data_IF_207838297075
#
_entry.id   IF_207838297075
#
_cell.length_a   1.000
_cell.length_b   1.000
_cell.length_c   1.000
_cell.angle_alpha   90.00
_cell.angle_beta   90.00
_cell.angle_gamma   90.00
#
_symmetry.space_group_name_H-M   'P 1'
#
loop_
_entity.id
_entity.type
_entity.pdbx_description
1 polymer ?
#
# COMPACT_ATOMS: atom_id res chain seq x y z
N UNK A 1 -2.05 55.73 45.32
CA UNK A 1 -3.54 55.83 45.26
C UNK A 1 -3.88 55.17 44.36
N UNK A 2 -4.59 53.88 44.26
CA UNK A 2 -5.30 53.18 42.96
C UNK A 2 -5.74 54.28 41.80
N UNK A 3 -5.31 53.54 40.42
CA UNK A 3 -6.13 54.04 39.22
C UNK A 3 -7.27 54.14 39.35
N UNK A 4 -8.10 55.03 38.56
CA UNK A 4 -9.27 55.11 38.35
C UNK A 4 -9.65 55.10 36.55
N UNK A 5 -10.75 54.38 36.09
CA UNK A 5 -11.01 54.62 34.74
C UNK A 5 -11.02 55.50 34.44
N UNK A 6 -11.85 57.00 34.91
CA UNK A 6 -11.97 58.54 34.86
C UNK A 6 -10.28 58.67 34.79
N UNK A 7 -9.10 58.47 35.53
CA UNK A 7 -7.83 59.44 35.66
C UNK A 7 -7.13 58.41 34.40
N UNK A 8 -7.04 57.35 34.00
CA UNK A 8 -6.52 56.54 32.70
C UNK A 8 -7.06 56.95 31.19
N UNK A 9 -8.51 57.29 31.13
CA UNK A 9 -8.96 57.87 29.66
C UNK A 9 -8.33 59.46 29.81
N UNK A 10 -8.45 60.39 30.82
CA UNK A 10 -8.24 61.43 30.94
C UNK A 10 -7.10 62.30 30.84
N UNK A 11 -5.56 61.11 31.01
CA UNK A 11 -4.57 61.50 30.81
C UNK A 11 -3.88 61.95 29.60
N UNK A 12 -3.34 63.21 29.53
CA UNK A 12 -3.06 63.46 28.09
C UNK A 12 -1.34 63.45 28.02
N UNK A 13 -1.37 63.40 26.48
CA UNK A 13 0.16 63.61 26.37
C UNK A 13 0.94 64.67 26.70
N UNK A 14 2.11 64.64 27.42
CA UNK A 14 2.74 65.85 27.78
C UNK A 14 4.29 65.83 26.82
N UNK A 15 5.52 66.52 27.11
CA UNK A 15 6.31 66.98 26.29
C UNK A 15 7.17 65.20 26.20
N UNK A 16 7.21 65.14 27.47
CA UNK A 16 8.02 63.90 27.71
C UNK A 16 7.21 62.83 28.06
N UNK A 17 7.23 61.57 27.87
CA UNK A 17 7.25 60.42 28.36
C UNK A 17 6.96 60.31 30.00
N UNK A 18 5.50 60.08 30.74
CA UNK A 18 5.57 59.75 31.93
C UNK A 18 4.43 58.41 32.36
N UNK A 19 4.37 58.63 33.62
CA UNK A 19 4.13 57.19 34.09
C UNK A 19 2.76 57.75 35.50
N UNK A 20 1.89 56.95 35.26
CA UNK A 20 0.55 56.98 36.39
C UNK A 20 0.59 55.58 37.06
N UNK A 21 0.93 55.41 38.53
CA UNK A 21 1.11 54.29 39.23
C UNK A 21 0.06 53.73 39.26
N UNK A 22 -0.43 51.87 39.55
CA UNK A 22 -1.98 52.11 39.64
C UNK A 22 -1.21 51.03 41.25
N UNK A 23 -0.10 50.80 41.43
CA UNK A 23 0.21 50.20 42.55
C UNK A 23 0.46 48.53 42.13
N UNK A 24 1.30 47.66 43.14
CA UNK A 24 1.84 46.51 43.16
C UNK A 24 3.12 46.34 42.02
N UNK A 25 3.47 47.40 41.78
CA UNK A 25 3.99 47.29 40.31
C UNK A 25 3.76 47.67 39.23
N UNK A 26 2.53 48.05 39.07
CA UNK A 26 1.54 48.00 37.80
C UNK A 26 1.77 49.72 38.09
N UNK A 27 2.10 50.09 36.39
CA UNK A 27 2.12 51.66 36.02
C UNK A 27 1.34 51.85 34.41
N UNK A 28 0.61 52.84 34.34
CA UNK A 28 0.14 52.98 32.96
C UNK A 28 1.39 54.19 32.31
N UNK A 29 1.79 54.30 31.10
CA UNK A 29 3.24 54.86 30.45
C UNK A 29 2.22 55.65 29.88
N UNK A 30 2.32 56.93 29.68
CA UNK A 30 1.76 57.77 28.80
C UNK A 30 2.94 58.78 27.98
N UNK A 31 3.16 58.39 26.43
CA UNK A 31 4.16 58.53 25.78
C UNK A 31 3.31 60.17 25.06
N UNK A 32 4.51 61.00 24.51
CA UNK A 32 3.99 62.14 24.01
C UNK A 32 2.93 62.15 22.74
N UNK A 33 3.62 61.32 21.90
CA UNK A 33 2.29 60.58 20.96
C UNK A 33 0.87 60.08 20.78
N UNK A 34 0.21 60.05 22.87
CA UNK A 34 -0.64 59.75 22.94
C UNK A 34 -1.43 58.65 23.34
N UNK A 35 -0.36 57.95 23.04
CA UNK A 35 -0.40 56.09 23.30
C UNK A 35 0.04 55.93 24.72
N UNK A 36 -0.90 54.94 25.21
CA UNK A 36 -0.89 54.46 26.63
C UNK A 36 -0.30 52.42 26.50
N UNK A 37 0.81 52.67 27.21
CA UNK A 37 0.91 51.22 27.84
C UNK A 37 0.51 50.74 29.33
N UNK A 38 0.46 49.74 29.50
CA UNK A 38 0.52 48.97 30.73
C UNK A 38 1.55 48.36 30.71
N UNK A 39 2.40 48.70 31.71
CA UNK A 39 3.93 47.98 32.77
C UNK A 39 3.69 47.77 33.90
N UNK A 40 4.18 46.73 33.67
CA UNK A 40 4.54 45.69 35.04
C UNK A 40 5.86 45.48 35.50
N UNK A 41 6.30 45.86 36.96
CA UNK A 41 7.41 46.09 37.40
C UNK A 41 7.75 44.78 38.26
N UNK A 42 8.49 44.15 38.47
CA UNK A 42 8.95 43.10 39.94
C UNK A 42 9.90 42.73 39.51
N UNK A 43 10.35 41.85 40.83
CA UNK A 43 11.69 40.94 40.93
C UNK A 43 11.71 39.84 40.91
N UNK A 44 12.64 39.38 40.13
CA UNK A 44 12.95 37.82 39.90
C UNK A 44 14.19 37.39 40.35
N UNK A 45 14.44 36.43 40.53
CA UNK A 45 16.36 35.75 40.95
C UNK A 45 17.28 37.07 41.02
N UNK A 46 16.29 38.17 41.75
CA UNK A 46 17.30 38.99 42.91
C UNK A 46 17.54 40.01 41.79
N UNK A 47 16.54 40.37 40.36
CA UNK A 47 17.27 41.31 39.48
C UNK A 47 15.59 41.89 39.22
N UNK A 48 15.50 43.34 39.04
CA UNK A 48 14.66 44.01 38.57
C UNK A 48 14.05 43.85 37.41
N UNK A 49 12.93 43.39 36.66
CA UNK A 49 12.23 43.24 35.64
C UNK A 49 11.10 44.25 34.98
N UNK A 50 10.76 44.24 33.77
CA UNK A 50 9.90 45.32 33.26
C UNK A 50 9.14 44.13 32.33
N UNK A 51 7.96 43.97 32.30
CA UNK A 51 6.78 43.26 31.45
C UNK A 51 5.84 44.37 31.16
N UNK A 52 5.68 44.49 29.57
CA UNK A 52 4.08 44.58 29.05
C UNK A 52 2.81 44.23 28.96
N UNK A 53 2.08 44.49 29.22
CA UNK A 53 0.19 43.92 29.75
C UNK A 53 -0.33 44.70 28.19
N UNK A 54 0.01 45.48 27.45
CA UNK A 54 -1.00 46.00 26.45
C UNK A 54 -1.15 47.30 26.72
N UNK A 55 -1.58 47.67 25.36
CA UNK A 55 -2.32 48.96 24.83
C UNK A 55 -3.35 49.43 25.44
N UNK A 56 -4.11 50.56 26.38
CA UNK A 56 -5.23 50.99 26.45
C UNK A 56 -5.58 52.01 25.14
N UNK A 57 -7.01 51.73 24.68
CA UNK A 57 -8.03 51.50 25.19
C UNK A 57 -8.32 49.31 25.14
N UNK A 58 -7.24 48.66 23.87
CA UNK A 58 -7.80 47.70 23.68
C UNK A 58 -7.15 46.47 24.98
N UNK A 59 -6.39 47.02 25.98
CA UNK A 59 -6.67 46.24 27.66
C UNK A 59 -6.78 47.18 28.45
N UNK A 60 -8.38 47.30 29.19
CA UNK A 60 -9.01 48.00 30.08
C UNK A 60 -8.10 48.17 31.20
N UNK A 61 -8.48 48.78 32.70
CA UNK A 61 -8.06 48.88 33.59
C UNK A 61 -7.98 47.02 34.33
N UNK A 62 -9.16 46.81 34.38
CA UNK A 62 -9.50 45.85 34.77
C UNK A 62 -8.84 44.27 34.42
N UNK A 63 -8.65 44.71 33.23
CA UNK A 63 -7.49 43.26 31.68
C UNK A 63 -5.86 43.65 32.53
N UNK A 64 -5.82 45.24 32.76
CA UNK A 64 -4.51 44.88 33.25
C UNK A 64 -4.52 44.64 35.24
N UNK A 65 -5.04 44.72 35.76
CA UNK A 65 -5.12 44.55 37.18
C UNK A 65 -5.02 42.84 36.97
N UNK A 66 -5.99 41.82 36.37
CA UNK A 66 -5.81 40.75 36.26
C UNK A 66 -4.74 40.25 35.45
N UNK A 67 -4.00 40.80 34.68
CA UNK A 67 -2.76 39.92 34.02
C UNK A 67 -1.98 40.23 35.06
N UNK A 68 -1.89 41.54 36.15
CA UNK A 68 -0.78 41.67 37.57
C UNK A 68 -1.06 40.57 38.29
N UNK A 69 -2.28 40.17 38.81
CA UNK A 69 -2.71 39.34 39.44
C UNK A 69 -1.80 37.92 38.98
N UNK A 70 -2.33 37.34 37.89
CA UNK A 70 -1.71 36.65 37.08
C UNK A 70 -0.12 36.53 37.36
N UNK A 71 0.48 37.64 36.77
CA UNK A 71 1.60 37.55 36.52
C UNK A 71 2.63 37.40 38.18
N UNK A 72 2.09 37.79 39.30
CA UNK A 72 2.11 37.90 40.50
C UNK A 72 2.33 36.44 41.22
N UNK A 73 1.47 35.71 40.79
CA UNK A 73 1.06 34.41 41.52
C UNK A 73 2.16 33.36 40.45
N UNK A 74 2.34 33.70 39.52
CA UNK A 74 3.36 32.91 38.83
C UNK A 74 4.95 33.46 39.15
N UNK A 75 5.50 34.47 39.58
CA UNK A 75 6.32 35.14 40.63
C UNK A 75 6.06 34.37 41.65
N UNK A 76 5.71 34.23 42.88
CA UNK A 76 5.08 33.79 43.89
C UNK A 76 5.41 31.93 43.74
N UNK A 77 5.35 31.52 42.74
CA UNK A 77 5.59 30.24 42.40
C UNK A 77 6.85 29.69 41.88
N UNK A 78 7.65 30.92 42.09
CA UNK A 78 9.36 30.57 41.78
C UNK A 78 9.33 30.60 39.95
N UNK A 79 8.17 31.06 39.10
CA UNK A 79 8.47 30.93 37.70
C UNK A 79 8.42 32.33 37.09
N UNK A 80 9.55 33.02 36.32
CA UNK A 80 9.50 33.86 35.40
C UNK A 80 8.47 34.48 34.26
N UNK A 81 7.62 35.28 34.90
CA UNK A 81 6.16 35.18 33.98
C UNK A 81 6.79 35.62 32.61
N UNK A 82 8.09 36.20 32.12
CA UNK A 82 8.24 36.59 30.50
C UNK A 82 8.58 34.98 30.21
N UNK A 83 8.81 34.75 30.34
CA UNK A 83 9.39 32.44 30.28
C UNK A 83 8.35 31.97 29.53
N UNK A 84 7.77 32.27 30.95
CA UNK A 84 5.77 31.53 30.85
C UNK A 84 5.07 32.04 29.78
N UNK A 85 5.58 33.33 29.28
CA UNK A 85 4.54 33.72 28.19
C UNK A 85 5.15 33.70 26.83
N UNK A 86 6.29 34.03 26.70
CA UNK A 86 7.19 33.02 25.66
C UNK A 86 7.04 31.81 25.39
N UNK A 87 6.79 30.82 26.50
CA UNK A 87 6.92 29.50 26.16
C UNK A 87 5.51 28.75 25.78
N UNK A 88 4.42 29.69 26.60
CA UNK A 88 2.66 29.96 25.70
C UNK A 88 2.51 30.25 24.22
N UNK A 89 3.52 31.32 24.03
CA UNK A 89 3.34 31.83 22.51
C UNK A 89 4.56 31.02 21.78
N UNK A 90 5.09 29.83 22.00
CA UNK A 90 5.82 29.35 21.15
C UNK A 90 5.38 28.11 21.25
N UNK A 91 4.50 27.57 21.71
CA UNK A 91 3.47 26.61 22.03
C UNK A 91 2.29 26.99 20.82
N UNK A 92 1.93 27.91 20.85
CA UNK A 92 0.16 28.28 20.31
C UNK A 92 1.29 28.26 19.01
N UNK A 93 2.39 29.01 18.63
CA UNK A 93 3.06 29.09 17.13
C UNK A 93 3.63 27.67 16.78
N UNK A 94 3.67 26.65 17.35
CA UNK A 94 4.29 25.22 16.98
C UNK A 94 2.73 24.83 15.73
N UNK A 95 3.18 24.85 14.59
CA UNK A 95 2.37 24.97 13.43
C UNK A 95 1.62 23.32 13.89
N UNK A 96 0.34 22.95 14.06
CA UNK A 96 -0.31 21.46 13.73
C UNK A 96 -0.16 21.06 13.14
N UNK A 97 0.98 19.65 13.24
CA UNK A 97 1.31 19.01 12.14
C UNK A 97 0.19 17.82 12.20
N UNK A 98 -0.90 17.99 11.32
CA UNK A 98 -1.88 16.69 11.26
C UNK A 98 -1.18 15.39 11.02
N UNK A 99 -2.32 14.12 11.20
CA UNK A 99 -2.00 13.15 10.74
C UNK A 99 -1.94 12.86 9.38
N UNK A 100 -2.68 13.49 8.71
CA UNK A 100 -2.94 13.24 7.20
C UNK A 100 -2.15 14.19 6.47
N UNK A 101 -1.14 15.10 6.82
CA UNK A 101 -0.12 16.11 6.27
C UNK A 101 0.97 14.87 6.56
N UNK A 102 1.19 14.12 7.50
CA UNK A 102 2.45 13.16 7.67
C UNK A 102 1.97 12.09 6.70
N UNK A 103 0.55 11.77 6.63
CA UNK A 103 0.46 10.52 5.69
C UNK A 103 1.01 10.56 4.25
N UNK A 104 0.71 12.16 4.04
CA UNK A 104 0.47 12.21 2.29
C UNK A 104 2.40 12.29 1.83
N UNK A 105 3.14 12.86 3.42
CA UNK A 105 4.48 12.96 3.29
C UNK A 105 5.30 11.85 2.57
N UNK A 106 4.64 11.00 4.09
CA UNK A 106 5.17 9.25 3.68
C UNK A 106 4.58 8.59 2.48
N UNK A 107 3.77 8.89 1.83
CA UNK A 107 3.31 8.11 0.57
C UNK A 107 4.46 8.60 -0.03
N UNK A 108 4.93 10.01 -0.54
CA UNK A 108 5.69 10.12 -1.33
C UNK A 108 7.04 9.76 -0.67
N UNK A 109 7.58 9.04 0.19
CA UNK A 109 9.03 8.79 0.62
C UNK A 109 8.82 6.95 -0.19
N UNK A 110 7.79 6.38 -0.19
CA UNK A 110 7.44 5.33 -1.03
C UNK A 110 7.27 4.97 -2.35
N UNK A 111 8.71 5.67 -3.18
CA UNK A 111 8.69 5.72 -4.59
C UNK A 111 8.78 4.10 -5.75
N UNK A 112 8.92 3.02 -4.51
CA UNK A 112 9.28 1.77 -5.32
C UNK A 112 7.83 1.38 -5.76
N UNK A 113 6.99 2.06 -5.34
CA UNK A 113 5.27 1.56 -5.66
C UNK A 113 4.74 2.10 -6.38
N UNK A 114 4.27 1.06 -7.63
CA UNK A 114 3.51 1.99 -8.38
C UNK A 114 2.62 2.70 -8.25
N UNK A 115 2.12 3.54 -9.24
CA UNK A 115 1.33 4.44 -8.88
C UNK A 115 0.30 4.40 -8.34
N UNK A 116 -0.79 2.91 -9.20
CA UNK A 116 -1.88 2.18 -8.76
C UNK A 116 -1.81 1.73 -7.62
N UNK A 117 -0.44 0.85 -7.04
CA UNK A 117 -0.61 1.09 -5.31
C UNK A 117 -0.84 2.07 -4.33
N UNK A 118 -0.15 2.91 -4.88
CA UNK A 118 0.16 4.39 -4.35
C UNK A 118 -1.00 4.56 -3.88
N UNK A 119 -1.86 5.05 -5.37
CA UNK A 119 -3.31 5.24 -5.49
C UNK A 119 -4.67 4.43 -4.35
N UNK A 120 -4.48 3.53 -4.61
CA UNK A 120 -5.11 2.31 -4.03
C UNK A 120 -4.86 2.94 -2.40
N UNK A 121 -3.52 2.81 -1.79
CA UNK A 121 -3.05 3.10 -0.21
C UNK A 121 -4.09 4.45 0.05
N UNK A 122 -3.68 5.29 -0.86
CA UNK A 122 -4.16 6.50 -0.68
C UNK A 122 -5.83 6.71 -0.26
N UNK A 123 -6.40 6.12 -1.26
CA UNK A 123 -7.61 6.09 -0.98
C UNK A 123 -8.26 5.39 -0.04
N UNK A 124 -7.51 4.20 0.67
CA UNK A 124 -7.85 3.50 1.19
C UNK A 124 -7.84 4.62 2.82
N UNK A 125 -6.60 5.39 3.05
CA UNK A 125 -6.58 5.90 4.22
C UNK A 125 -7.76 7.17 4.21
N UNK A 126 -8.17 7.71 2.74
CA UNK A 126 -9.27 9.02 2.53
C UNK A 126 -10.47 8.22 3.61
N UNK A 127 -10.76 7.11 2.75
CA UNK A 127 -11.71 6.41 3.26
C UNK A 127 -12.17 5.75 4.45
N UNK A 128 -11.09 5.43 5.01
CA UNK A 128 -11.42 4.81 6.51
C UNK A 128 -10.64 5.58 7.32
N UNK A 129 -9.24 6.31 7.90
CA UNK A 129 -8.67 7.25 8.66
C UNK A 129 -9.14 8.32 8.50
N UNK A 130 -8.49 8.88 7.38
CA UNK A 130 -8.78 10.54 7.41
C UNK A 130 -9.88 11.36 8.21
N UNK A 131 -11.24 10.59 7.94
CA UNK A 131 -12.18 11.46 8.76
C UNK A 131 -12.36 11.30 10.24
N UNK A 132 -11.54 10.10 10.39
CA UNK A 132 -11.75 10.03 12.18
C UNK A 132 -10.31 10.90 12.89
N UNK A 133 -9.62 11.24 12.04
CA UNK A 133 -8.01 11.53 12.70
C UNK A 133 -7.07 12.29 12.06
N UNK A 134 -7.84 12.28 10.58
CA UNK A 134 -6.65 13.18 9.61
C UNK A 134 -6.27 14.70 9.88
N UNK A 135 -7.53 15.28 10.87
CA UNK A 135 -6.99 17.12 10.70
C UNK A 135 -6.86 16.72 12.20
N UNK A 136 -6.62 16.00 13.05
CA UNK A 136 -5.51 16.00 14.39
C UNK A 136 -4.27 15.88 14.50
N UNK A 137 -3.64 16.24 15.42
CA UNK A 137 -2.37 16.69 15.61
C UNK A 137 -1.60 15.44 16.28
N UNK A 138 -0.69 15.22 14.95
CA UNK A 138 -0.25 13.69 15.08
C UNK A 138 0.78 13.56 16.75
N UNK A 139 0.97 14.30 17.48
CA UNK A 139 1.41 14.23 18.62
C UNK A 139 0.80 13.69 19.72
N UNK A 140 -0.50 13.94 19.68
CA UNK A 140 -1.54 13.59 20.50
C UNK A 140 -2.24 12.60 20.21
N UNK A 141 -2.13 11.94 19.25
CA UNK A 141 -2.57 10.38 19.17
C UNK A 141 -2.14 9.48 19.72
N UNK A 142 -2.73 9.30 20.91
CA UNK A 142 -2.84 7.35 21.26
C UNK A 142 -3.04 6.43 20.76
N UNK A 143 -2.95 5.07 21.11
CA UNK A 143 -3.07 3.92 20.44
C UNK A 143 -4.55 3.30 20.04
N UNK A 144 -5.67 3.96 21.23
CA UNK A 144 -6.50 3.85 21.26
C UNK A 144 -7.58 4.94 19.69
N UNK A 145 -6.61 6.03 19.87
CA UNK A 145 -7.59 6.85 18.70
C UNK A 145 -7.16 6.81 17.32
N UNK A 146 -5.83 5.34 17.43
CA UNK A 146 -5.57 4.88 16.38
C UNK A 146 -6.35 3.68 15.92
N UNK A 147 -6.87 3.22 16.89
CA UNK A 147 -7.46 2.01 16.79
C UNK A 147 -8.76 1.87 16.74
N UNK A 148 -9.50 3.07 16.92
CA UNK A 148 -11.20 3.38 16.75
C UNK A 148 -11.64 3.14 15.33
N UNK A 149 -10.35 4.33 13.91
CA UNK A 149 -11.58 4.06 12.61
C UNK A 149 -11.02 2.70 11.82
N UNK A 150 -9.65 1.97 12.64
CA UNK A 150 -9.61 0.64 12.13
C UNK A 150 -10.44 -0.44 12.82
N UNK A 151 -10.91 -0.49 14.35
CA UNK A 151 -12.19 -1.51 14.37
C UNK A 151 -13.46 -1.27 13.84
N UNK A 152 -13.79 0.46 13.26
CA UNK A 152 -14.55 0.07 12.62
C UNK A 152 -14.70 -0.53 11.42
N UNK A 153 -13.84 -0.56 10.50
CA UNK A 153 -13.29 -1.26 9.39
C UNK A 153 -13.14 -2.65 9.67
N UNK A 154 -13.19 -3.24 10.89
CA UNK A 154 -13.49 -4.67 11.32
C UNK A 154 -14.53 -4.98 11.57
N UNK A 155 -15.69 -4.55 12.36
CA UNK A 155 -16.62 -4.54 13.11
C UNK A 155 -17.47 -4.95 11.32
N UNK A 156 -17.07 -3.75 10.28
CA UNK A 156 -17.56 -3.97 9.18
C UNK A 156 -17.61 -4.82 8.05
N UNK A 157 -16.75 -6.36 9.00
CA UNK A 157 -16.50 -7.53 8.19
C UNK A 157 -15.49 -7.34 7.09
N UNK A 158 -14.89 -6.29 6.84
CA UNK A 158 -13.75 -6.21 6.27
C UNK A 158 -12.48 -6.42 7.00
N UNK A 159 -11.82 -7.62 7.30
CA UNK A 159 -10.73 -8.07 8.27
C UNK A 159 -9.29 -7.39 7.42
N UNK A 160 -9.25 -7.99 6.40
CA UNK A 160 -7.91 -7.87 5.34
C UNK A 160 -8.20 -6.49 4.88
N UNK A 161 -8.88 -5.61 4.64
CA UNK A 161 -8.48 -4.29 4.96
C UNK A 161 -8.11 -3.31 6.12
N UNK A 162 -9.18 -4.29 7.14
CA UNK A 162 -8.61 -3.41 8.97
C UNK A 162 -7.16 -3.54 9.40
N UNK A 163 -6.59 -5.40 8.78
CA UNK A 163 -4.79 -5.44 9.01
C UNK A 163 -4.14 -4.42 8.42
N UNK A 164 -4.47 -4.21 6.85
CA UNK A 164 -3.80 -3.22 6.18
C UNK A 164 -3.79 -2.28 6.67
N UNK A 165 -4.92 -1.43 7.27
CA UNK A 165 -4.83 -0.10 7.75
C UNK A 165 -4.05 0.03 8.69
N UNK A 166 -4.20 -0.75 9.50
CA UNK A 166 -3.43 -1.09 10.85
C UNK A 166 -1.72 -1.13 10.14
N UNK A 167 -1.38 -1.92 9.48
CA UNK A 167 0.22 -2.01 8.92
C UNK A 167 0.53 -0.38 8.48
N UNK A 168 -0.41 0.08 7.67
CA UNK A 168 -0.19 1.65 7.26
C UNK A 168 -0.32 2.66 8.06
N UNK A 169 -1.10 2.83 9.50
CA UNK A 169 -0.66 3.53 9.98
C UNK A 169 0.06 2.94 11.01
N UNK A 170 0.58 1.92 11.77
CA UNK A 170 1.94 1.65 12.12
C UNK A 170 2.94 2.29 11.48
N UNK A 171 2.98 2.43 10.55
CA UNK A 171 4.21 2.70 8.75
C UNK A 171 4.25 4.43 9.20
N UNK A 172 3.19 4.83 9.10
CA UNK A 172 3.05 6.48 9.31
C UNK A 172 3.45 7.19 10.56
N UNK A 173 2.96 6.22 11.57
CA UNK A 173 3.77 6.69 13.00
C UNK A 173 4.91 6.58 12.81
N UNK A 174 5.39 5.28 12.32
CA UNK A 174 7.12 5.01 12.56
C UNK A 174 8.01 6.09 11.85
N UNK A 175 7.21 6.73 10.60
CA UNK A 175 7.64 7.83 9.77
C UNK A 175 8.09 9.05 10.25
N UNK A 176 6.75 8.99 11.21
CA UNK A 176 6.74 10.45 11.86
C UNK A 176 7.66 10.28 13.12
N UNK A 177 8.21 9.37 13.93
CA UNK A 177 9.27 8.89 14.67
C UNK A 177 10.85 9.44 14.31
N UNK A 178 11.21 9.10 12.87
CA UNK A 178 11.82 9.38 11.71
C UNK A 178 12.00 10.43 11.38
N UNK A 179 11.20 11.23 11.30
CA UNK A 179 11.34 12.52 11.26
C UNK A 179 11.33 13.39 12.32
N UNK A 180 11.43 12.95 13.72
CA UNK A 180 11.16 13.70 15.00
C UNK A 180 10.06 14.72 15.24
N UNK A 181 8.87 14.07 14.64
CA UNK A 181 7.79 14.88 14.72
C UNK A 181 6.88 14.45 16.15
N UNK A 182 7.29 13.29 16.66
CA UNK A 182 6.64 12.14 17.72
C UNK A 182 8.38 11.58 18.44
N UNK A 183 8.00 11.40 19.64
CA UNK A 183 9.17 10.43 20.24
C UNK A 183 9.20 9.19 19.97
N UNK A 184 7.67 8.54 20.45
CA UNK A 184 7.60 7.31 20.43
C UNK A 184 6.55 6.84 19.44
N UNK A 185 5.92 5.37 18.50
CA UNK A 185 5.39 5.16 17.81
C UNK A 185 3.82 4.42 18.64
N UNK A 186 3.06 5.61 18.95
CA UNK A 186 1.94 4.74 19.74
C UNK A 186 1.37 3.09 19.12
N UNK A 187 1.29 3.21 17.76
CA UNK A 187 0.76 2.30 17.33
C UNK A 187 1.21 0.97 17.17
N UNK A 188 3.03 0.76 17.38
CA UNK A 188 3.07 -0.33 17.68
C UNK A 188 2.69 -1.53 18.72
N UNK A 189 1.73 -0.92 19.96
CA UNK A 189 0.79 -1.67 20.99
C UNK A 189 -0.33 -2.13 19.89
N UNK A 190 -0.70 -1.25 18.66
CA UNK A 190 -1.74 -2.60 18.08
C UNK A 190 -1.50 -4.11 17.44
N UNK A 191 -0.46 -4.25 17.55
CA UNK A 191 0.17 -5.55 17.14
C UNK A 191 -0.94 -6.71 17.96
N UNK A 192 -1.64 -7.57 16.98
CA UNK A 192 -2.88 -8.28 17.64
C UNK A 192 -3.81 -7.96 17.51
N UNK A 193 -4.24 -6.46 17.57
CA UNK A 193 -5.84 -5.68 18.41
C UNK A 193 -6.53 -5.87 16.86
N UNK A 194 -6.07 -6.55 16.09
CA UNK A 194 -7.27 -6.38 14.23
C UNK A 194 -7.11 -8.38 14.41
N UNK A 195 -8.36 -9.08 14.26
CA UNK A 195 -8.66 -9.65 13.99
C UNK A 195 -7.86 -10.24 12.88
N UNK A 196 -7.51 -11.61 12.94
CA UNK A 196 -6.52 -12.25 11.80
C UNK A 196 -7.91 -12.75 10.45
N UNK A 197 -7.66 -12.01 9.31
CA UNK A 197 -8.41 -12.95 7.94
C UNK A 197 -7.86 -14.18 7.95
N UNK A 198 -8.75 -15.11 8.19
CA UNK A 198 -8.77 -16.37 7.41
C UNK A 198 -8.23 -15.98 5.93
N UNK A 199 -6.85 -15.97 5.15
CA UNK A 199 -6.74 -16.39 4.31
C UNK A 199 -7.13 -17.29 3.56
N UNK A 200 -8.02 -17.24 2.67
CA UNK A 200 -8.22 -18.17 1.83
C UNK A 200 -7.66 -18.16 0.64
N UNK A 201 -6.41 -19.70 0.75
CA UNK A 201 -5.58 -20.05 -1.02
C UNK A 201 -6.76 -19.39 -2.15
N UNK A 202 -6.50 -19.00 -2.91
CA UNK A 202 -6.90 -19.31 -4.13
C UNK A 202 -7.71 -20.51 -4.92
N UNK A 203 -8.97 -20.78 -5.06
CA UNK A 203 -9.48 -22.26 -5.13
C UNK A 203 -8.70 -22.80 -6.57
N UNK A 204 -8.38 -24.09 -6.01
CA UNK A 204 -7.63 -25.30 -7.04
C UNK A 204 -8.12 -26.54 -6.76
N UNK A 205 -8.97 -27.15 -8.24
CA UNK A 205 -9.38 -28.55 -8.08
C UNK A 205 -8.85 -29.60 -7.53
N UNK A 206 -9.04 -30.61 -6.88
CA UNK A 206 -8.35 -31.65 -6.34
C UNK A 206 -7.52 -32.14 -7.85
N UNK A 207 -6.27 -32.82 -8.04
CA UNK A 207 -5.81 -33.01 -9.40
C UNK A 207 -6.14 -34.27 -9.75
N UNK A 208 -7.19 -35.16 -8.83
CA UNK A 208 -8.08 -36.26 -9.14
C UNK A 208 -9.46 -35.88 -10.87
N UNK A 209 -9.63 -34.63 -10.27
CA UNK A 209 -11.05 -33.78 -11.26
C UNK A 209 -9.94 -33.23 -12.24
N UNK A 210 -8.67 -33.48 -12.41
CA UNK A 210 -7.95 -33.19 -14.00
C UNK A 210 -8.89 -33.83 -14.87
N UNK A 211 -9.10 -34.79 -14.69
CA UNK A 211 -9.94 -35.24 -16.18
C UNK A 211 -11.39 -35.22 -17.15
N UNK A 212 -11.99 -34.35 -15.75
CA UNK A 212 -13.44 -33.44 -15.80
C UNK A 212 -12.96 -32.14 -16.08
N UNK A 213 -11.92 -31.72 -15.89
CA UNK A 213 -11.54 -30.12 -16.16
C UNK A 213 -10.88 -30.27 -17.64
N UNK A 214 -9.91 -31.05 -18.26
CA UNK A 214 -10.04 -30.96 -19.50
C UNK A 214 -11.03 -31.41 -20.58
N UNK A 215 -12.00 -32.54 -19.93
CA UNK A 215 -13.54 -32.78 -20.88
C UNK A 215 -13.72 -31.60 -20.84
N UNK A 216 -14.27 -30.32 -20.57
CA UNK A 216 -15.26 -29.35 -20.32
C UNK A 216 -14.39 -28.20 -20.71
N UNK A 217 -12.77 -28.05 -21.12
CA UNK A 217 -12.20 -27.30 -21.51
C UNK A 217 -12.54 -28.01 -23.29
N UNK A 218 -11.88 -28.95 -23.52
CA UNK A 218 -12.53 -29.78 -24.83
C UNK A 218 -13.94 -29.58 -25.52
N UNK A 219 -15.06 -29.41 -24.44
CA UNK A 219 -16.20 -29.33 -25.17
C UNK A 219 -16.57 -28.03 -24.79
N UNK A 220 -15.96 -26.90 -24.36
CA UNK A 220 -16.17 -25.62 -24.54
C UNK A 220 -16.50 -25.18 -25.97
N UNK A 221 -17.65 -24.67 -25.94
CA UNK A 221 -18.27 -24.43 -27.54
C UNK A 221 -18.44 -22.52 -27.53
N UNK A 222 -17.83 -22.14 -26.61
CA UNK A 222 -17.47 -20.51 -26.71
C UNK A 222 -16.47 -20.09 -27.51
N UNK A 223 -16.05 -18.68 -27.41
CA UNK A 223 -14.76 -18.19 -28.71
C UNK A 223 -14.03 -19.14 -28.53
N UNK A 224 -13.22 -19.82 -29.70
CA UNK A 224 -12.05 -20.78 -29.99
C UNK A 224 -11.13 -19.84 -29.34
N UNK A 225 -10.61 -18.38 -29.00
CA UNK A 225 -9.29 -17.78 -28.86
C UNK A 225 -9.34 -18.11 -27.23
N UNK A 226 -10.67 -18.02 -26.26
CA UNK A 226 -10.86 -18.13 -24.90
C UNK A 226 -10.84 -19.59 -24.62
N UNK A 227 -11.33 -20.41 -25.07
CA UNK A 227 -10.60 -21.85 -25.02
C UNK A 227 -8.82 -22.08 -25.09
N UNK A 228 -8.57 -21.44 -26.54
CA UNK A 228 -7.19 -21.60 -26.22
C UNK A 228 -6.35 -21.05 -24.89
N UNK A 229 -6.87 -19.64 -24.75
CA UNK A 229 -6.54 -19.12 -23.40
C UNK A 229 -6.67 -19.60 -22.33
N UNK A 230 -7.53 -20.78 -22.15
CA UNK A 230 -7.88 -21.35 -21.08
C UNK A 230 -6.76 -22.58 -20.64
N UNK A 231 -6.52 -23.01 -22.16
CA UNK A 231 -5.91 -24.12 -22.16
C UNK A 231 -4.44 -24.35 -21.99
N UNK A 232 -3.78 -22.85 -22.67
CA UNK A 232 -2.58 -22.31 -22.54
C UNK A 232 -2.36 -22.35 -21.08
N UNK A 233 -2.77 -21.43 -20.53
CA UNK A 233 -2.86 -21.09 -19.37
C UNK A 233 -2.83 -22.17 -18.14
N UNK A 234 -3.68 -23.32 -18.79
CA UNK A 234 -3.15 -24.39 -17.59
C UNK A 234 -1.80 -25.10 -17.96
N UNK A 235 -1.72 -25.54 -19.15
CA UNK A 235 -0.43 -25.14 -19.90
C UNK A 235 1.15 -25.01 -19.53
N UNK A 236 1.07 -23.58 -19.05
CA UNK A 236 2.33 -22.91 -19.02
C UNK A 236 2.39 -22.60 -17.67
N UNK A 237 0.95 -22.00 -16.89
CA UNK A 237 0.94 -21.49 -15.86
C UNK A 237 1.06 -20.57 -15.52
N UNK A 238 1.45 -19.53 -16.31
CA UNK A 238 1.88 -17.96 -16.00
C UNK A 238 0.82 -17.21 -15.71
N UNK A 239 1.44 -15.76 -14.89
CA UNK A 239 -0.33 -14.89 -14.55
C UNK A 239 -0.78 -14.64 -15.33
N UNK A 240 -1.81 -14.49 -14.75
CA UNK A 240 -3.12 -14.08 -16.02
C UNK A 240 -2.92 -12.53 -17.06
N UNK A 241 -2.12 -11.75 -15.93
CA UNK A 241 -1.56 -10.40 -16.58
C UNK A 241 -0.42 -10.43 -17.71
N UNK A 242 0.14 -11.76 -17.48
CA UNK A 242 1.56 -12.08 -18.04
C UNK A 242 0.68 -12.85 -19.77
N UNK A 243 -0.41 -13.86 -19.52
CA UNK A 243 -0.97 -14.02 -20.64
C UNK A 243 -1.25 -13.19 -21.68
N UNK A 244 -2.48 -12.12 -20.39
CA UNK A 244 -3.40 -11.36 -21.19
C UNK A 244 -3.01 -10.40 -22.10
N UNK A 245 -1.21 -9.64 -21.93
CA UNK A 245 -0.57 -8.39 -22.37
C UNK A 245 -0.03 -9.37 -24.13
N UNK A 246 0.26 -10.73 -24.01
CA UNK A 246 1.31 -10.79 -24.44
C UNK A 246 1.16 -10.61 -26.09
N UNK A 247 2.34 -10.84 -26.56
CA UNK A 247 2.95 -10.11 -28.20
C UNK A 247 3.20 -11.05 -28.93
N UNK A 248 3.14 -11.56 -29.91
CA UNK A 248 3.69 -12.23 -31.16
C UNK A 248 5.28 -11.98 -31.20
N UNK A 249 6.16 -11.11 -30.63
CA UNK A 249 7.43 -10.42 -30.45
C UNK A 249 7.51 -11.30 -29.50
N UNK A 250 7.18 -11.54 -28.37
CA UNK A 250 7.71 -12.58 -27.33
C UNK A 250 7.78 -13.36 -27.39
N UNK A 251 7.55 -14.37 -28.86
CA UNK A 251 7.51 -15.91 -28.99
C UNK A 251 8.04 -16.42 -30.44
N UNK A 252 9.30 -16.89 -29.43
CA UNK A 252 10.55 -17.88 -30.34
C UNK A 252 9.95 -19.49 -30.87
N UNK A 253 9.34 -19.47 -31.96
CA UNK A 253 8.71 -20.50 -32.15
C UNK A 253 10.12 -21.67 -32.49
N UNK A 254 11.36 -21.56 -32.82
CA UNK A 254 12.55 -22.17 -33.29
C UNK A 254 13.17 -23.06 -32.03
N UNK A 255 13.15 -21.95 -31.33
CA UNK A 255 13.90 -22.01 -29.97
C UNK A 255 12.49 -22.77 -28.70
N UNK A 256 11.51 -22.86 -28.95
CA UNK A 256 10.67 -22.98 -28.03
C UNK A 256 10.17 -22.35 -26.82
N UNK A 257 10.28 -21.24 -27.01
CA UNK A 257 10.51 -20.12 -25.94
C UNK A 257 9.67 -19.25 -26.15
N UNK A 258 9.25 -18.42 -24.79
CA UNK A 258 8.80 -17.14 -24.76
C UNK A 258 9.58 -16.72 -23.51
N UNK A 259 9.69 -15.60 -24.04
CA UNK A 259 10.29 -14.12 -23.28
C UNK A 259 9.54 -13.43 -22.97
N UNK A 260 8.73 -13.33 -21.69
CA UNK A 260 7.89 -12.55 -20.63
C UNK A 260 8.92 -11.07 -20.85
N UNK A 261 8.89 -9.92 -21.36
CA UNK A 261 9.52 -9.10 -20.84
C UNK A 261 9.57 -7.93 -19.46
N UNK A 262 10.36 -7.23 -19.13
CA UNK A 262 10.02 -6.47 -17.44
C UNK A 262 9.12 -6.00 -17.79
N UNK A 263 9.20 -4.64 -19.03
CA UNK A 263 8.04 -4.08 -19.15
C UNK A 263 7.47 -3.94 -20.76
N UNK A 264 6.56 -3.74 -21.21
CA UNK A 264 5.70 -3.86 -22.24
C UNK A 264 5.47 -2.39 -22.78
N UNK A 265 5.36 -2.15 -23.99
CA UNK A 265 4.51 -0.25 -24.70
C UNK A 265 3.35 -0.55 -24.45
N UNK A 266 3.20 0.51 -23.05
CA UNK A 266 1.07 0.75 -23.29
C UNK A 266 0.50 0.63 -24.41
N UNK A 267 -0.54 0.28 -23.79
CA UNK A 267 -1.41 0.12 -25.23
C UNK A 267 -2.54 1.26 -24.30
N UNK A 268 -3.05 2.06 -25.65
CA UNK A 268 -3.77 3.26 -25.33
C UNK A 268 -5.17 3.07 -25.02
N UNK A 269 -5.40 3.48 -23.83
CA UNK A 269 -6.85 3.37 -22.70
C UNK A 269 -6.99 2.06 -22.14
N UNK A 270 -5.27 1.08 -22.15
CA UNK A 270 -5.59 -0.32 -21.53
C UNK A 270 -5.09 0.13 -20.15
N UNK A 271 -5.67 0.32 -19.04
CA UNK A 271 -4.62 -0.01 -17.79
C UNK A 271 -4.01 -0.92 -17.62
N UNK A 272 -2.73 -1.05 -16.96
CA UNK A 272 -1.74 -1.45 -16.27
C UNK A 272 -1.21 -2.68 -17.88
N UNK A 273 -1.35 -1.93 -19.11
CA UNK A 273 -1.01 -2.82 -20.08
C UNK A 273 0.82 -3.03 -20.47
N UNK A 274 1.31 -1.92 -19.50
CA UNK A 274 2.92 -1.41 -19.30
C UNK A 274 3.42 -2.77 -18.38
N UNK A 275 2.87 -3.75 -18.15
CA UNK A 275 3.19 -4.98 -17.09
C UNK A 275 3.99 -6.04 -18.11
N UNK A 276 5.18 -6.20 -17.91
CA UNK A 276 5.74 -7.30 -18.02
C UNK A 276 5.78 -8.78 -16.79
N UNK A 277 6.74 -8.75 -16.45
CA UNK A 277 6.71 -9.88 -15.88
C UNK A 277 6.82 -9.18 -14.48
N UNK A 278 5.78 -9.51 -13.49
CA UNK A 278 6.25 -9.67 -12.18
C UNK A 278 6.96 -9.00 -11.25
N UNK A 279 7.99 -9.37 -11.58
CA UNK A 279 9.20 -9.69 -11.07
C UNK A 279 10.28 -8.38 -11.82
N UNK A 280 9.74 -7.48 -12.68
CA UNK A 280 10.76 -6.66 -13.46
C UNK A 280 11.70 -6.93 -14.16
N UNK A 281 12.30 -8.19 -13.96
CA UNK A 281 13.25 -9.29 -14.85
C UNK A 281 12.70 -10.29 -16.03
N UNK A 282 13.20 -10.23 -17.56
CA UNK A 282 12.33 -10.96 -18.27
C UNK A 282 12.39 -12.56 -17.70
N UNK A 283 11.13 -12.67 -17.81
CA UNK A 283 10.71 -14.31 -17.01
C UNK A 283 10.63 -15.16 -18.60
N UNK A 284 11.76 -16.48 -18.66
CA UNK A 284 11.60 -17.30 -20.03
C UNK A 284 10.66 -18.26 -19.66
N UNK A 285 10.01 -18.61 -20.30
CA UNK A 285 9.01 -19.85 -20.39
C UNK A 285 9.04 -20.95 -21.51
N UNK A 286 9.62 -21.63 -20.94
CA UNK A 286 9.87 -23.01 -21.72
C UNK A 286 8.22 -23.16 -22.71
N UNK A 287 8.24 -23.71 -24.01
CA UNK A 287 6.55 -23.92 -24.26
C UNK A 287 7.05 -25.83 -24.90
N UNK A 288 5.62 -26.52 -24.01
CA UNK A 288 5.84 -27.60 -24.60
C UNK A 288 5.67 -27.64 -26.06
N UNK A 289 5.27 -29.37 -26.60
CA UNK A 289 5.00 -29.43 -28.10
C UNK A 289 3.35 -28.82 -28.39
N UNK A 290 2.57 -29.17 -26.93
CA UNK A 290 1.39 -28.97 -26.93
C UNK A 290 0.79 -27.41 -27.02
N UNK A 291 1.30 -26.83 -26.17
CA UNK A 291 1.52 -25.24 -26.10
C UNK A 291 1.96 -24.70 -27.37
N UNK A 292 3.19 -25.40 -28.23
CA UNK A 292 3.21 -24.63 -29.45
C UNK A 292 1.66 -24.68 -30.47
N UNK A 293 1.58 -25.95 -30.18
CA UNK A 293 0.63 -26.25 -31.42
C UNK A 293 -0.41 -25.38 -31.50
N UNK A 294 -1.16 -24.98 -30.13
CA UNK A 294 -2.18 -23.84 -29.27
C UNK A 294 -1.50 -22.71 -30.06
N UNK A 295 -0.38 -22.00 -30.02
CA UNK A 295 -0.26 -20.98 -30.17
C UNK A 295 -0.05 -20.58 -31.80
N UNK A 296 0.42 -21.81 -32.69
CA UNK A 296 0.34 -22.07 -34.23
C UNK A 296 -1.27 -21.80 -34.30
N UNK A 297 -1.81 -22.75 -33.75
CA UNK A 297 -3.92 -22.54 -33.94
C UNK A 297 -4.08 -20.95 -34.02
N UNK A 298 -3.42 -20.01 -32.77
CA UNK A 298 -3.77 -18.65 -32.77
C UNK A 298 -3.50 -17.98 -33.71
N UNK A 299 -1.93 -18.02 -34.03
CA UNK A 299 -1.52 -17.36 -35.00
C UNK A 299 -2.30 -17.68 -36.59
N UNK A 300 -2.69 -19.01 -36.98
CA UNK A 300 -3.68 -19.15 -37.87
C UNK A 300 -5.17 -18.07 -38.10
N UNK A 301 -5.78 -17.78 -36.35
CA UNK A 301 -6.43 -17.28 -36.54
C UNK A 301 -6.59 -16.02 -36.29
N UNK A 302 -5.95 -14.94 -35.38
CA UNK A 302 -5.11 -13.66 -35.40
C UNK A 302 -4.17 -13.31 -35.26
N UNK A 303 -2.84 -14.13 -36.31
CA UNK A 303 -1.19 -13.45 -36.05
C UNK A 303 -1.28 -12.07 -36.93
N UNK A 304 -2.42 -11.69 -37.93
CA UNK A 304 -1.59 -10.44 -38.08
C UNK A 304 -1.92 -9.10 -37.33
N UNK A 305 -2.40 -9.37 -35.56
CA UNK A 305 -2.41 -8.59 -35.01
C UNK A 305 -1.05 -9.01 -33.74
N UNK A 306 -0.42 -7.37 -33.35
CA UNK A 306 0.46 -7.58 -32.36
C UNK A 306 0.21 -8.14 -31.43
N UNK A 307 -0.98 -8.52 -30.31
CA UNK A 307 -1.42 -8.87 -29.40
C UNK A 307 -1.35 -10.54 -30.10
N UNK A 308 -1.88 -11.64 -29.06
CA UNK A 308 -1.99 -13.55 -29.41
C UNK A 308 -2.96 -12.88 -28.54
N UNK A 309 -3.63 -12.52 -27.71
CA UNK A 309 -5.10 -12.77 -26.88
C UNK A 309 -5.67 -11.47 -27.00
N UNK A 310 -5.90 -10.89 -28.24
CA UNK A 310 -7.20 -10.38 -28.75
C UNK A 310 -8.65 -10.20 -28.25
N UNK A 311 -9.11 -8.67 -27.92
CA UNK A 311 -10.25 -8.96 -27.75
C UNK A 311 -11.34 -9.09 -28.05
N UNK A 312 -12.70 -9.00 -28.15
CA UNK A 312 -14.14 -9.39 -29.11
C UNK A 312 -14.50 -8.03 -29.54
N UNK A 313 -14.33 -6.77 -29.28
CA UNK A 313 -14.80 -5.63 -29.71
C UNK A 313 -13.69 -5.06 -30.70
N UNK A 314 -12.73 -4.98 -29.94
CA UNK A 314 -11.39 -4.34 -30.62
C UNK A 314 -9.97 -5.07 -30.63
N UNK A 315 -9.57 -5.35 -31.87
CA UNK A 315 -8.27 -6.32 -31.62
C UNK A 315 -6.82 -5.50 -30.94
N UNK A 316 -7.31 -4.31 -30.70
CA UNK A 316 -5.94 -3.56 -30.60
C UNK A 316 -5.78 -3.33 -29.14
N UNK A 317 -7.11 -3.74 -28.50
CA UNK A 317 -6.82 -4.49 -26.89
C UNK A 317 -6.73 -5.88 -26.66
N UNK A 318 -6.55 -5.78 -25.58
CA UNK A 318 -6.41 -7.41 -25.01
C UNK A 318 -7.58 -8.07 -25.14
N UNK A 319 -7.61 -8.79 -24.56
CA UNK A 319 -9.15 -9.82 -24.00
C UNK A 319 -9.14 -9.25 -22.21
N UNK A 320 -10.55 -9.35 -21.76
CA UNK A 320 -10.88 -9.28 -20.39
C UNK A 320 -9.71 -10.06 -19.29
N UNK A 321 -9.49 -9.53 -18.18
CA UNK A 321 -8.48 -10.06 -17.32
C UNK A 321 -9.64 -11.20 -16.90
N UNK A 322 -10.69 -11.64 -17.10
CA UNK A 322 -11.69 -12.18 -16.49
C UNK A 322 -12.29 -13.31 -17.17
N UNK A 323 -11.14 -13.60 -18.69
CA UNK A 323 -11.52 -14.22 -19.46
C UNK A 323 -11.75 -15.47 -18.85
N UNK A 324 -10.45 -16.12 -18.36
CA UNK A 324 -10.31 -17.35 -18.36
C UNK A 324 -11.39 -17.79 -17.27
N UNK A 325 -11.30 -17.39 -16.02
CA UNK A 325 -12.73 -17.18 -14.75
C UNK A 325 -14.14 -17.59 -15.28
N UNK A 326 -14.26 -16.58 -16.49
CA UNK A 326 -15.62 -16.34 -17.10
C UNK A 326 -16.12 -17.56 -18.09
N UNK A 327 -14.41 -18.32 -19.05
CA UNK A 327 -15.02 -19.68 -19.30
C UNK A 327 -15.00 -20.75 -18.21
N UNK A 328 -14.11 -20.57 -16.63
CA UNK A 328 -14.65 -21.86 -16.24
C UNK A 328 -15.47 -21.61 -15.66
N UNK A 329 -16.44 -20.57 -15.13
CA UNK A 329 -17.91 -20.18 -14.79
C UNK A 329 -19.24 -20.96 -16.35
N UNK A 330 -18.97 -20.94 -17.06
CA UNK A 330 -19.63 -21.18 -17.96
C UNK A 330 -19.49 -22.89 -18.49
N UNK A 331 -18.52 -22.82 -17.89
CA UNK A 331 -18.37 -24.87 -17.93
C UNK A 331 -18.52 -25.34 -16.61
N UNK A 332 -19.68 -24.47 -15.66
CA UNK A 332 -20.20 -24.62 -14.47
C UNK A 332 -19.25 -24.79 -13.33
N UNK A 333 -18.25 -24.12 -13.12
CA UNK A 333 -17.41 -24.35 -11.89
C UNK A 333 -17.88 -22.42 -11.38
N UNK A 334 -18.14 -22.78 -9.67
CA UNK A 334 -17.25 -21.92 -9.12
C UNK A 334 -16.43 -21.19 -8.81
N UNK A 335 -15.83 -19.97 -9.88
CA UNK A 335 -14.57 -19.62 -9.02
C UNK A 335 -14.12 -18.67 -8.07
N UNK A 336 -15.22 -19.31 -6.98
CA UNK A 336 -14.78 -18.43 -5.92
C UNK A 336 -14.35 -19.48 -4.71
N UNK A 337 -15.02 -20.85 -5.33
CA UNK A 337 -14.63 -21.70 -4.00
C UNK A 337 -14.02 -23.22 -5.06
N UNK A 338 -14.49 -23.68 -6.12
CA UNK A 338 -13.72 -24.21 -6.75
C UNK A 338 -12.29 -24.15 -7.45
N UNK A 339 -12.59 -23.54 -8.48
CA UNK A 339 -11.33 -23.50 -9.64
C UNK A 339 -11.52 -22.07 -9.61
N UNK A 340 -10.25 -21.20 -10.15
CA UNK A 340 -10.12 -19.66 -10.78
C UNK A 340 -8.44 -20.25 -11.64
N UNK A 341 -8.38 -19.43 -12.71
CA UNK A 341 -7.80 -19.33 -14.19
C UNK A 341 -5.73 -19.36 -12.61
N UNK A 342 -5.78 -18.71 -11.61
CA UNK A 342 -4.71 -18.54 -10.72
C UNK A 342 -4.61 -20.34 -10.34
N UNK A 343 -6.14 -20.80 -9.87
CA UNK A 343 -5.79 -22.21 -9.37
C UNK A 343 -5.24 -23.25 -10.11
N UNK A 344 -5.10 -23.03 -11.30
CA UNK A 344 -4.04 -24.13 -12.69
C UNK A 344 -2.54 -23.64 -12.11
N UNK A 345 -1.84 -22.96 -11.54
CA UNK A 345 -0.73 -22.75 -10.93
C UNK A 345 -0.49 -23.93 -9.79
N UNK A 346 -1.36 -23.64 -8.76
CA UNK A 346 -1.19 -24.95 -7.40
C UNK A 346 -1.93 -25.91 -8.13
N UNK A 347 -2.55 -26.09 -9.18
CA UNK A 347 -2.66 -27.59 -10.03
C UNK A 347 -0.98 -28.38 -10.35
N UNK A 348 -0.99 -27.52 -11.42
CA UNK A 348 0.77 -27.69 -11.70
C UNK A 348 1.99 -28.12 -10.95
N UNK A 349 2.10 -26.84 -9.92
CA UNK A 349 2.86 -26.85 -9.07
C UNK A 349 2.74 -28.12 -7.94
N UNK A 350 1.49 -28.81 -7.52
CA UNK A 350 1.40 -29.79 -6.39
C UNK A 350 1.47 -31.19 -7.70
N UNK A 351 1.27 -31.31 -8.76
CA UNK A 351 1.68 -32.34 -9.60
C UNK A 351 2.72 -32.57 -10.01
N UNK A 352 3.89 -31.33 -10.51
CA UNK A 352 5.12 -31.68 -10.55
C UNK A 352 5.87 -31.79 -9.53
N UNK A 353 5.61 -31.40 -7.94
CA UNK A 353 6.08 -31.96 -6.82
C UNK A 353 5.68 -33.29 -6.37
N UNK A 354 4.36 -34.05 -6.51
CA UNK A 354 3.65 -35.36 -6.54
C UNK A 354 4.74 -36.74 -7.32
N UNK A 355 4.79 -35.43 -8.49
CA UNK A 355 5.73 -36.61 -9.62
C UNK A 355 6.87 -37.13 -8.77
N UNK A 356 7.66 -36.21 -8.26
CA UNK A 356 9.20 -36.41 -7.37
C UNK A 356 10.29 -36.45 -8.55
N UNK A 357 9.81 -35.94 -9.89
CA UNK A 357 11.24 -35.60 -10.67
C UNK A 357 11.99 -34.59 -10.44
N UNK A 358 11.12 -33.22 -10.73
CA UNK A 358 11.78 -32.01 -10.86
C UNK A 358 12.15 -31.73 -9.50
N UNK A 359 13.45 -30.78 -9.62
CA UNK A 359 14.03 -29.83 -8.38
C UNK A 359 12.82 -29.00 -7.79
N UNK A 360 12.54 -28.26 -6.65
CA UNK A 360 11.61 -27.18 -6.11
C UNK A 360 12.27 -25.99 -6.79
N UNK A 361 13.17 -26.06 -6.95
CA UNK A 361 13.91 -24.40 -7.69
C UNK A 361 13.17 -23.81 -9.30
N UNK A 362 13.27 -25.44 -9.76
CA UNK A 362 12.72 -25.16 -11.01
C UNK A 362 11.20 -24.71 -11.10
N UNK A 363 10.59 -25.75 -10.49
CA UNK A 363 8.82 -25.05 -10.19
C UNK A 363 9.36 -24.13 -9.95
N UNK A 364 9.62 -23.26 -8.94
CA UNK A 364 9.68 -22.13 -8.04
C UNK A 364 9.81 -21.20 -9.23
N UNK A 365 10.97 -21.52 -9.99
CA UNK A 365 11.27 -20.33 -11.39
C UNK A 365 10.33 -20.41 -12.32
N UNK A 366 9.69 -21.21 -12.88
CA UNK A 366 8.36 -21.41 -13.55
C UNK A 366 7.48 -20.65 -13.08
N UNK A 367 6.95 -20.76 -12.02
CA UNK A 367 6.04 -19.68 -10.65
C UNK A 367 6.48 -18.50 -11.04
N UNK A 368 7.72 -18.05 -11.62
CA UNK A 368 8.27 -17.26 -11.24
C UNK A 368 8.05 -16.11 -9.90
N UNK A 369 8.37 -17.22 -8.70
CA UNK A 369 8.87 -16.56 -7.43
C UNK A 369 10.07 -16.24 -6.89
N UNK A 370 10.24 -15.00 -5.83
CA UNK A 370 11.34 -14.77 -5.77
C UNK A 370 11.87 -15.78 -4.41
N UNK A 371 13.14 -15.99 -4.45
CA UNK A 371 13.37 -16.66 -3.22
C UNK A 371 13.51 -15.29 -1.84
N UNK A 372 13.00 -15.86 -1.04
CA UNK A 372 12.31 -15.07 0.02
C UNK A 372 13.90 -14.81 1.00
N UNK A 373 14.94 -15.76 1.04
CA UNK A 373 16.31 -16.23 2.01
C UNK A 373 17.25 -14.97 1.28
N UNK A 374 17.36 -14.21 1.73
CA UNK A 374 18.92 -12.91 0.77
C UNK A 374 20.31 -13.57 0.64
N UNK A 375 20.33 -14.60 1.78
CA UNK A 375 21.54 -15.33 1.84
C UNK A 375 21.48 -16.17 0.63
N UNK A 376 20.20 -17.08 -0.15
CA UNK A 376 20.31 -18.08 -1.10
C UNK A 376 20.27 -17.47 -2.72
N UNK A 377 19.50 -16.23 -2.57
CA UNK A 377 19.23 -15.32 -3.48
C UNK A 377 20.58 -14.93 -4.21
N UNK A 378 21.41 -14.53 -3.67
CA UNK A 378 23.02 -14.08 -3.69
C UNK A 378 23.21 -14.81 -4.44
N UNK A 379 23.47 -16.92 -4.25
CA UNK A 379 23.87 -17.75 -4.65
C UNK A 379 23.24 -18.02 -6.31
N UNK A 380 22.26 -18.25 -5.85
CA UNK A 380 21.30 -18.89 -7.14
C UNK A 380 20.61 -17.92 -8.11
N UNK A 381 20.92 -16.42 -8.08
CA UNK A 381 20.42 -15.16 -8.56
C UNK A 381 20.24 -15.43 -10.22
N UNK A 382 21.32 -16.22 -10.77
CA UNK A 382 21.37 -16.51 -12.36
C UNK A 382 21.28 -17.76 -13.01
N UNK A 383 20.59 -18.72 -11.82
CA UNK A 383 20.23 -19.74 -12.42
C UNK A 383 18.84 -20.31 -13.12
N UNK A 384 18.61 -20.02 -14.14
CA UNK A 384 17.44 -20.45 -14.94
C UNK A 384 16.77 -21.60 -14.64
N UNK A 385 17.45 -23.03 -14.39
CA UNK A 385 16.89 -24.32 -14.66
C UNK A 385 16.32 -24.79 -15.92
N UNK A 386 16.92 -24.31 -16.99
CA UNK A 386 15.98 -23.71 -18.11
C UNK A 386 16.02 -25.16 -19.05
N UNK A 387 16.83 -26.61 -18.90
CA UNK A 387 17.12 -27.56 -19.25
C UNK A 387 15.87 -28.20 -18.62
N UNK A 388 16.42 -28.69 -17.10
CA UNK A 388 15.21 -28.98 -16.10
C UNK A 388 13.59 -28.66 -16.85
N UNK A 389 13.47 -27.39 -16.80
CA UNK A 389 12.24 -26.46 -17.05
C UNK A 389 11.14 -26.81 -18.57
N UNK A 390 12.39 -27.39 -19.35
CA UNK A 390 11.96 -27.44 -20.47
C UNK A 390 11.63 -28.87 -20.74
N UNK A 391 11.99 -30.17 -19.79
CA UNK A 391 11.52 -31.56 -19.89
C UNK A 391 10.26 -31.46 -18.58
N UNK A 392 10.60 -30.52 -17.71
CA UNK A 392 9.06 -30.12 -16.86
C UNK A 392 8.45 -30.00 -17.68
N UNK A 393 8.15 -29.05 -18.36
CA UNK A 393 6.75 -28.49 -19.00
C UNK A 393 6.06 -29.70 -19.86
N UNK A 394 7.17 -29.79 -20.69
CA UNK A 394 6.87 -31.31 -22.20
C UNK A 394 6.26 -32.50 -21.01
N UNK A 395 7.04 -32.40 -19.73
CA UNK A 395 6.27 -34.13 -18.87
C UNK A 395 4.78 -33.29 -18.22
N UNK A 396 4.65 -31.97 -17.70
CA UNK A 396 3.47 -31.51 -17.61
C UNK A 396 2.34 -31.84 -18.56
N UNK A 397 2.75 -31.30 -19.90
CA UNK A 397 1.81 -31.35 -20.92
C UNK A 397 1.62 -32.87 -21.46
N UNK A 398 2.29 -33.59 -21.31
CA UNK A 398 2.12 -35.13 -21.88
C UNK A 398 1.29 -35.66 -20.40
N UNK A 399 1.71 -35.12 -19.20
CA UNK A 399 0.54 -35.72 -18.38
C UNK A 399 -0.83 -35.12 -18.35
N UNK A 400 -1.02 -34.23 -19.09
CA UNK A 400 -2.41 -33.51 -19.42
C UNK A 400 -3.35 -34.68 -20.03
N UNK A 401 -2.52 -35.01 -21.42
CA UNK A 401 -2.74 -35.47 -22.22
C UNK A 401 -2.74 -37.04 -21.72
N UNK A 402 -2.23 -37.70 -21.07
CA UNK A 402 -2.86 -39.16 -20.36
C UNK A 402 -4.03 -38.52 -19.65
N UNK A 403 -4.24 -38.13 -18.84
CA UNK A 403 -5.31 -37.80 -18.12
C UNK A 403 -6.62 -37.08 -18.74
N UNK A 404 -6.57 -36.86 -20.28
CA UNK A 404 -7.72 -36.97 -21.19
C UNK A 404 -7.95 -38.53 -21.53
N UNK A 405 -7.41 -39.51 -21.59
CA UNK A 405 -7.50 -40.60 -21.84
C UNK A 405 -7.82 -41.22 -20.26
N UNK A 406 -7.47 -41.37 -19.71
CA UNK A 406 -7.30 -42.21 -18.19
C UNK A 406 -6.71 -41.51 -17.03
N UNK A 407 -7.40 -41.33 -15.96
CA UNK A 407 -7.12 -40.49 -15.19
C UNK A 407 -6.03 -41.49 -14.20
N UNK A 408 -5.35 -40.49 -14.14
CA UNK A 408 -3.65 -41.54 -13.40
C UNK A 408 -2.71 -40.04 -12.48
N UNK A 409 -2.45 -40.45 -11.34
CA UNK A 409 -1.49 -39.59 -10.61
C UNK A 409 -0.70 -39.17 -11.01
N UNK A 410 0.10 -37.80 -10.42
CA UNK A 410 1.19 -37.32 -11.25
C UNK A 410 2.58 -39.16 -10.66
N UNK A 411 2.28 -39.24 -9.60
CA UNK A 411 3.62 -40.06 -9.07
C UNK A 411 3.32 -41.78 -10.17
N UNK A 412 1.89 -42.45 -10.21
CA UNK A 412 2.05 -43.29 -11.00
C UNK A 412 2.34 -42.64 -12.67
N UNK A 413 2.20 -41.78 -13.61
CA UNK A 413 2.44 -41.29 -14.40
C UNK A 413 3.86 -41.06 -14.53
N UNK A 414 5.04 -40.65 -13.36
CA UNK A 414 6.24 -40.74 -13.29
C UNK A 414 7.11 -41.90 -13.38
N UNK A 415 6.26 -43.18 -12.72
CA UNK A 415 6.98 -44.37 -12.26
C UNK A 415 6.54 -44.75 -13.97
N UNK A 416 5.48 -44.85 -14.76
CA UNK A 416 5.35 -45.35 -15.63
C UNK A 416 6.36 -45.10 -17.05
N UNK A 417 6.67 -44.06 -17.02
CA UNK A 417 7.96 -42.96 -17.90
C UNK A 417 9.56 -43.20 -17.49
N UNK A 418 9.49 -43.78 -16.23
CA UNK A 418 11.02 -43.98 -15.36
C UNK A 418 11.46 -45.34 -15.97
N UNK A 419 10.23 -46.34 -16.19
CA UNK A 419 10.52 -47.87 -16.30
C UNK A 419 10.49 -47.63 -18.04
N UNK A 420 10.68 -47.28 -18.70
CA UNK A 420 10.39 -47.07 -20.42
C UNK A 420 12.13 -46.39 -20.80
N UNK A 421 12.84 -45.88 -20.13
CA UNK A 421 13.93 -45.35 -20.24
C UNK A 421 15.64 -46.34 -20.03
N UNK A 422 15.02 -47.69 -19.35
CA UNK A 422 15.75 -48.67 -19.23
C UNK A 422 16.27 -49.32 -20.26
#
# INVERSE_FOLDING_TARGET
MALTDTKVRSAKPEEKEYSLVDGDGMSLLVKPGGSKYWRFRFRFGGKQHLMAFGVYPDVSLADARKKREEARKLVAAGIDPREHKRAVKEEQAKEIITFEKVAKEWLVTNQKWSEDHANRVKKSLEDNIFPAIGARNIAELGTRDLLIPIKAVEISGRLEVASRLQQRTTAIMRYAVQSGLIDYNPAQEMAGAVASSNRQHRPALELKRIPELLEKIDSYTGRPLTRWATELTLLIFIRSSELRFARWSEIDFETSMWTIPPEREPIPGVKHSQRGSKMRTPHLVPLSKQALAILKQIKQFCGEHELIFIGDHDPRKPMSENTVNSALRVMGYDTKVEICGHGFRTMACSSLIESGLWSKDAVERQMSHMERNSVRTAYIHKTEHLDERKLMLQWWADFLDANREKGITPFDYAKINRGNGE
#
